data_IF_961270494358
#
_entry.id   IF_961270494358
#
_cell.length_a   1.000
_cell.length_b   1.000
_cell.length_c   1.000
_cell.angle_alpha   90.00
_cell.angle_beta   90.00
_cell.angle_gamma   90.00
#
_symmetry.space_group_name_H-M   'P 1'
#
loop_
_entity.id
_entity.type
_entity.pdbx_description
1 polymer ?
#
# COMPACT_ATOMS: atom_id res chain seq x y z
N UNK A 1 -15.34 -11.60 -40.67
CA UNK A 1 -14.20 -12.05 -40.48
C UNK A 1 -14.05 -10.91 -38.86
N UNK A 2 -13.38 -11.06 -38.00
CA UNK A 2 -13.56 -11.93 -36.64
C UNK A 2 -13.13 -11.57 -35.64
N UNK A 3 -14.61 -11.82 -34.58
CA UNK A 3 -14.61 -11.36 -33.19
C UNK A 3 -13.19 -10.97 -32.69
N UNK A 4 -13.29 -9.67 -32.20
CA UNK A 4 -12.27 -9.11 -30.95
C UNK A 4 -12.98 -8.16 -29.97
N UNK A 5 -14.49 -8.61 -29.23
CA UNK A 5 -14.66 -7.45 -28.83
C UNK A 5 -15.77 -7.85 -27.43
N UNK A 6 -15.22 -8.95 -27.23
CA UNK A 6 -15.41 -9.88 -25.93
C UNK A 6 -14.68 -10.41 -25.17
N UNK A 7 -13.38 -10.21 -24.46
CA UNK A 7 -12.39 -10.46 -24.17
C UNK A 7 -12.42 -9.50 -22.89
N UNK A 8 -12.95 -8.46 -22.50
CA UNK A 8 -12.98 -7.13 -21.36
C UNK A 8 -13.75 -7.64 -19.90
N UNK A 9 -15.01 -8.74 -20.29
CA UNK A 9 -15.82 -9.12 -18.84
C UNK A 9 -14.83 -9.68 -17.78
N UNK A 10 -13.64 -9.21 -17.21
CA UNK A 10 -12.35 -9.48 -16.64
C UNK A 10 -13.65 -9.29 -15.13
N UNK A 11 -13.90 -10.23 -14.25
CA UNK A 11 -14.81 -10.20 -12.80
C UNK A 11 -14.68 -8.79 -12.58
N UNK A 12 -15.63 -7.71 -12.11
CA UNK A 12 -15.79 -6.85 -11.84
C UNK A 12 -15.13 -7.26 -9.88
N UNK A 13 -15.81 -8.00 -9.50
CA UNK A 13 -15.46 -8.89 -8.17
C UNK A 13 -14.17 -9.70 -7.80
N UNK A 14 -13.18 -8.96 -7.28
CA UNK A 14 -12.20 -9.89 -7.00
C UNK A 14 -12.32 -11.03 -6.42
N UNK A 15 -11.16 -12.24 -6.59
CA UNK A 15 -10.98 -13.01 -6.25
C UNK A 15 -11.06 -13.27 -4.56
N UNK A 16 -11.36 -14.20 -3.91
CA UNK A 16 -10.74 -14.32 -2.48
C UNK A 16 -9.50 -13.89 -2.27
N UNK A 17 -8.30 -14.57 -3.07
CA UNK A 17 -7.18 -14.99 -2.93
C UNK A 17 -6.62 -13.33 -3.71
N UNK A 18 -7.34 -12.60 -4.23
CA UNK A 18 -7.05 -11.70 -4.93
C UNK A 18 -7.24 -10.54 -3.70
N UNK A 19 -8.41 -10.23 -2.71
CA UNK A 19 -8.44 -9.88 -1.92
C UNK A 19 -7.56 -9.87 -0.49
N UNK A 20 -6.92 -10.95 -0.14
CA UNK A 20 -5.96 -11.37 0.18
C UNK A 20 -4.49 -10.84 0.01
N UNK A 21 -4.56 -10.60 -1.59
CA UNK A 21 -3.39 -10.28 -1.71
C UNK A 21 -2.92 -8.67 -1.35
N UNK A 22 -4.26 -7.64 -1.96
CA UNK A 22 -4.47 -6.44 -1.63
C UNK A 22 -4.62 -6.38 -0.32
N UNK A 23 -5.08 -6.84 0.86
CA UNK A 23 -5.18 -6.48 2.34
C UNK A 23 -3.45 -6.77 2.73
N UNK A 24 -2.24 -7.68 2.23
CA UNK A 24 -1.47 -8.23 2.26
C UNK A 24 -0.30 -6.88 1.92
N UNK A 25 -0.35 -6.38 0.82
CA UNK A 25 0.33 -4.96 0.36
C UNK A 25 -0.12 -4.31 1.02
N UNK A 26 -1.38 -3.53 1.21
CA UNK A 26 -1.82 -2.47 2.69
C UNK A 26 -1.08 -2.73 4.23
N UNK A 27 -1.40 -4.03 4.62
CA UNK A 27 -0.57 -4.20 5.66
C UNK A 27 0.76 -4.35 5.60
N UNK A 28 1.45 -4.70 4.60
CA UNK A 28 3.00 -4.35 4.15
C UNK A 28 3.17 -2.74 4.15
N UNK A 29 2.77 -2.08 3.31
CA UNK A 29 2.98 -0.75 3.40
C UNK A 29 2.30 -0.04 4.46
N UNK A 30 1.72 -0.45 5.14
CA UNK A 30 1.22 0.06 6.97
C UNK A 30 2.16 -0.24 7.33
N UNK A 31 2.78 -1.33 7.96
CA UNK A 31 3.75 -1.57 8.98
C UNK A 31 5.34 -0.93 8.74
N UNK A 32 5.64 -0.97 7.47
CA UNK A 32 6.79 -0.06 6.57
C UNK A 32 6.33 1.37 6.77
N UNK A 33 5.67 1.86 6.90
CA UNK A 33 5.42 3.15 7.18
C UNK A 33 5.47 3.85 8.90
N UNK A 34 4.68 2.30 9.25
CA UNK A 34 5.42 2.51 11.00
C UNK A 34 6.96 2.65 11.45
N UNK A 35 7.09 1.71 10.59
CA UNK A 35 8.90 1.40 10.57
C UNK A 35 9.76 2.96 10.23
N UNK A 36 9.50 3.34 9.21
CA UNK A 36 9.86 4.73 8.61
C UNK A 36 9.58 6.14 9.72
N UNK A 37 8.48 6.30 10.31
CA UNK A 37 8.38 7.02 11.48
C UNK A 37 9.08 6.66 12.54
N UNK A 38 8.93 5.57 13.34
CA UNK A 38 9.04 5.41 15.02
C UNK A 38 10.56 4.19 14.69
N UNK A 39 11.22 3.36 14.16
CA UNK A 39 12.12 2.73 14.00
C UNK A 39 13.46 3.47 13.79
N UNK A 40 14.40 3.16 14.23
CA UNK A 40 16.11 3.29 13.59
C UNK A 40 16.22 2.00 13.86
N UNK A 41 16.39 0.84 14.12
CA UNK A 41 16.74 -0.76 13.76
C UNK A 41 15.81 -1.39 14.05
N UNK A 42 16.22 -2.81 13.82
CA UNK A 42 15.31 -3.77 14.30
C UNK A 42 13.68 -3.88 13.31
N UNK A 43 13.85 -3.22 12.07
CA UNK A 43 12.67 -2.61 11.15
C UNK A 43 11.63 -4.19 11.36
N UNK A 44 12.38 -5.39 11.02
CA UNK A 44 11.42 -6.30 10.71
C UNK A 44 11.35 -7.44 12.33
N UNK A 45 11.50 -6.76 13.50
CA UNK A 45 11.73 -7.70 14.84
C UNK A 45 12.41 -8.75 15.34
N UNK A 46 13.13 -8.84 14.33
CA UNK A 46 13.77 -10.15 13.98
C UNK A 46 14.76 -10.34 15.93
N UNK A 47 14.17 -9.37 16.53
CA UNK A 47 14.89 -9.85 18.10
C UNK A 47 13.65 -8.85 18.74
N UNK A 48 13.52 -8.84 20.13
CA UNK A 48 11.88 -8.19 20.80
C UNK A 48 12.41 -7.20 20.89
N UNK A 49 11.93 -5.79 20.79
CA UNK A 49 11.45 -4.79 20.83
C UNK A 49 11.95 -3.62 21.89
N UNK A 50 13.42 -3.33 21.53
CA UNK A 50 13.66 -2.34 22.60
C UNK A 50 13.58 -0.95 22.41
N UNK A 51 13.76 -0.20 23.51
CA UNK A 51 13.00 1.31 23.66
C UNK A 51 14.38 1.93 22.35
N UNK A 52 15.70 1.28 22.33
CA UNK A 52 16.76 1.53 21.59
C UNK A 52 16.64 1.32 20.18
N UNK A 53 15.54 0.54 19.60
CA UNK A 53 15.30 0.64 18.51
C UNK A 53 14.16 1.55 18.02
N UNK A 54 13.95 2.77 18.29
CA UNK A 54 12.31 3.49 18.68
C UNK A 54 13.44 5.26 18.45
N UNK A 55 13.18 6.23 17.88
CA UNK A 55 13.97 7.04 17.20
C UNK A 55 13.82 7.66 18.91
N UNK A 56 14.96 8.67 18.67
CA UNK A 56 15.08 9.61 19.87
C UNK A 56 13.81 10.92 19.03
N UNK A 57 13.58 11.09 18.04
CA UNK A 57 12.82 12.19 17.52
C UNK A 57 11.54 11.54 16.61
N UNK A 58 10.78 11.68 17.16
CA UNK A 58 9.76 11.19 15.95
C UNK A 58 9.11 12.03 15.07
N UNK A 59 9.13 12.04 13.85
CA UNK A 59 9.10 12.92 12.63
C UNK A 59 7.73 11.87 11.39
N UNK A 60 6.78 12.67 11.08
CA UNK A 60 6.20 11.89 10.28
C UNK A 60 4.87 11.95 10.84
N UNK A 61 3.91 11.46 9.89
CA UNK A 61 2.47 11.45 10.17
C UNK A 61 2.08 10.38 9.13
N UNK A 62 1.24 10.07 10.87
CA UNK A 62 0.56 9.00 10.69
C UNK A 62 -0.95 8.84 9.96
N UNK A 63 -1.71 9.85 10.18
CA UNK A 63 -3.42 10.14 10.40
C UNK A 63 -3.78 9.77 8.45
N UNK A 64 -3.11 10.44 7.68
CA UNK A 64 -3.35 9.84 6.69
C UNK A 64 -3.19 8.78 5.89
N UNK A 65 -1.81 7.77 6.18
CA UNK A 65 -1.02 7.27 5.86
C UNK A 65 -1.53 5.60 5.19
N UNK A 66 -2.71 4.96 6.05
CA UNK A 66 -3.42 3.86 6.07
C UNK A 66 -3.98 4.60 4.79
N UNK A 67 -4.99 5.43 5.14
CA UNK A 67 -5.89 5.71 4.24
C UNK A 67 -5.20 6.05 2.67
N UNK A 68 -4.29 6.33 2.06
CA UNK A 68 -3.09 6.55 1.26
C UNK A 68 -3.29 5.11 0.98
N UNK A 69 -2.18 4.57 1.77
CA UNK A 69 -1.79 2.93 1.28
C UNK A 69 -3.00 2.10 0.75
N UNK A 70 -4.57 2.00 1.46
CA UNK A 70 -5.38 1.40 0.93
C UNK A 70 -6.04 1.85 -0.59
N UNK A 71 -5.93 2.88 -0.93
CA UNK A 71 -6.40 3.75 -2.17
C UNK A 71 -5.31 3.26 -2.96
N UNK A 72 -4.34 3.34 -2.68
CA UNK A 72 -2.59 2.94 -3.62
C UNK A 72 -2.85 1.58 -3.50
N UNK A 73 -3.05 0.39 -2.97
CA UNK A 73 -3.30 -0.83 -2.92
C UNK A 73 -4.52 -0.72 -4.13
N UNK A 74 -5.74 -0.40 -4.07
CA UNK A 74 -7.00 -0.47 -5.07
C UNK A 74 -6.48 -0.06 -6.45
N UNK A 75 -6.21 1.11 -6.32
CA UNK A 75 -5.26 1.69 -7.75
C UNK A 75 -4.27 0.75 -8.39
N UNK A 76 -3.33 -0.33 -7.85
CA UNK A 76 -2.52 -0.81 -8.44
C UNK A 76 -3.01 -2.19 -9.08
N UNK A 77 -4.11 -2.48 -8.22
CA UNK A 77 -5.50 -3.88 -8.71
C UNK A 77 -6.37 -3.09 -9.92
N UNK A 78 -6.51 -2.12 -9.79
CA UNK A 78 -7.23 -1.23 -10.91
C UNK A 78 -6.40 -1.10 -12.28
N UNK A 79 -5.39 -0.62 -12.10
CA UNK A 79 -4.10 -0.65 -13.28
C UNK A 79 -3.94 -2.12 -14.12
N UNK A 80 -3.38 -3.02 -12.93
CA UNK A 80 -3.35 -4.31 -13.67
C UNK A 80 -4.56 -4.73 -14.30
N UNK A 81 -5.68 -4.79 -13.81
CA UNK A 81 -6.66 -5.35 -14.08
C UNK A 81 -7.65 -4.77 -15.31
N UNK A 82 -6.72 -3.81 -15.74
CA UNK A 82 -7.44 -2.76 -16.84
C UNK A 82 -6.58 -2.09 -17.95
N UNK A 83 -4.86 -2.94 -17.71
CA UNK A 83 -3.96 -2.24 -18.54
C UNK A 83 -3.87 -0.50 -18.36
N UNK A 84 -4.26 -0.17 -17.41
CA UNK A 84 -4.41 1.54 -17.20
C UNK A 84 -2.99 2.57 -17.27
N UNK A 85 -3.12 3.85 -17.72
CA UNK A 85 -1.77 4.26 -17.28
C UNK A 85 -2.20 5.41 -16.75
N UNK A 86 -1.89 5.68 -15.89
CA UNK A 86 -2.53 6.03 -14.23
C UNK A 86 -1.51 7.14 -13.69
N UNK A 87 -1.81 8.21 -13.76
CA UNK A 87 -0.88 9.05 -12.37
C UNK A 87 -1.88 9.11 -11.29
N UNK A 88 -1.32 9.51 -10.09
CA UNK A 88 -2.02 9.26 -8.36
C UNK A 88 -1.05 10.67 -7.99
N UNK A 89 -1.95 11.51 -8.08
CA UNK A 89 -1.92 12.71 -7.24
C UNK A 89 -2.22 12.86 -5.58
N UNK A 90 -1.16 12.67 -4.58
CA UNK A 90 -1.44 12.40 -3.54
C UNK A 90 -1.57 14.02 -2.68
N UNK A 91 -2.96 14.14 -2.53
CA UNK A 91 -3.63 15.74 -2.03
C UNK A 91 -2.71 16.01 -0.90
N UNK A 92 -2.71 15.18 0.49
CA UNK A 92 -2.56 15.02 1.60
C UNK A 92 -0.80 14.11 1.74
N UNK A 93 -0.02 15.11 1.15
CA UNK A 93 1.64 15.07 0.92
C UNK A 93 2.02 14.37 2.21
N UNK A 94 1.82 15.35 3.38
CA UNK A 94 2.47 14.97 4.60
C UNK A 94 2.39 14.07 4.80
N UNK A 95 1.48 12.60 4.28
CA UNK A 95 1.94 11.48 4.59
C UNK A 95 2.77 10.49 3.63
N UNK A 96 3.51 11.46 3.24
CA UNK A 96 4.90 10.88 2.53
C UNK A 96 5.07 9.13 2.16
N UNK A 97 5.61 9.08 4.10
CA UNK A 97 5.80 7.15 3.86
C UNK A 97 5.39 6.53 3.56
N UNK A 98 3.49 6.51 3.17
CA UNK A 98 2.92 5.67 2.77
C UNK A 98 3.14 5.61 0.99
N UNK A 99 3.88 6.27 0.23
CA UNK A 99 4.07 6.52 -1.05
C UNK A 99 5.58 6.22 -1.39
#
# INVERSE_FOLDING_TARGET
MTQHTSLLAQSSQPSEHELQDIDAYWRAANYLTIGQIYLLDNPLLREPLRLEHVKPRLLGHWGTSPGLSFIYAHLNRAIRLRDANVIYVCGPGHGGPAM
#
